data_IF_104655245967
#
_entry.id   IF_104655245967
#
_cell.length_a   1.000
_cell.length_b   1.000
_cell.length_c   1.000
_cell.angle_alpha   90.00
_cell.angle_beta   90.00
_cell.angle_gamma   90.00
#
_symmetry.space_group_name_H-M   'P 1'
#
loop_
_entity.id
_entity.type
_entity.pdbx_description
1 polymer ?
#
# COMPACT_ATOMS: atom_id res chain seq x y z
N UNK A 1 -9.91 -15.62 -23.15
CA UNK A 1 -9.83 -16.33 -21.59
C UNK A 1 -10.14 -15.26 -20.68
N UNK A 2 -10.54 -14.12 -20.69
CA UNK A 2 -10.06 -13.31 -19.52
C UNK A 2 -11.74 -13.12 -18.91
N UNK A 3 -12.55 -13.84 -19.05
CA UNK A 3 -13.78 -14.09 -18.38
C UNK A 3 -13.75 -15.20 -17.09
N UNK A 4 -13.07 -15.56 -16.78
CA UNK A 4 -13.03 -16.74 -15.81
C UNK A 4 -12.30 -16.42 -14.52
N UNK A 5 -11.65 -15.66 -14.52
CA UNK A 5 -10.79 -14.55 -13.50
C UNK A 5 -11.54 -14.01 -12.33
N UNK A 6 -12.57 -13.15 -13.16
CA UNK A 6 -13.04 -11.71 -12.38
C UNK A 6 -14.56 -13.02 -11.45
N UNK A 7 -15.14 -13.83 -11.85
CA UNK A 7 -16.17 -14.36 -10.91
C UNK A 7 -15.39 -14.97 -9.79
N UNK A 8 -14.43 -15.65 -9.86
CA UNK A 8 -14.22 -16.55 -8.51
C UNK A 8 -13.67 -15.47 -7.36
N UNK A 9 -13.29 -14.11 -7.61
CA UNK A 9 -12.23 -13.11 -6.82
C UNK A 9 -13.91 -12.67 -5.94
N UNK A 10 -14.83 -12.65 -6.50
CA UNK A 10 -15.72 -11.63 -6.24
C UNK A 10 -16.89 -12.21 -4.93
N UNK A 11 -16.31 -13.89 -5.24
CA UNK A 11 -17.16 -15.07 -4.45
C UNK A 11 -16.32 -14.89 -3.01
N UNK A 12 -14.81 -14.92 -3.30
CA UNK A 12 -13.98 -15.19 -1.81
C UNK A 12 -14.49 -14.22 -0.73
N UNK A 13 -14.62 -12.62 -0.80
CA UNK A 13 -15.01 -11.64 -0.22
C UNK A 13 -16.43 -11.58 0.14
N UNK A 14 -17.37 -11.94 -0.86
CA UNK A 14 -18.65 -11.75 0.10
C UNK A 14 -19.02 -12.95 0.84
N UNK A 15 -18.18 -14.16 0.34
CA UNK A 15 -18.37 -15.70 0.73
C UNK A 15 -18.23 -15.97 2.42
N UNK A 16 -17.44 -15.16 2.99
CA UNK A 16 -17.21 -15.48 4.32
C UNK A 16 -18.11 -15.46 5.50
N UNK A 17 -19.32 -15.93 5.03
CA UNK A 17 -20.99 -15.88 6.28
C UNK A 17 -21.17 -16.97 6.35
N UNK A 18 -20.92 -17.96 4.51
CA UNK A 18 -21.32 -19.25 4.49
C UNK A 18 -20.55 -20.26 4.05
N UNK A 19 -19.77 -21.46 4.61
CA UNK A 19 -19.40 -22.71 4.49
C UNK A 19 -17.81 -22.93 4.66
N UNK A 20 -17.70 -23.20 5.81
CA UNK A 20 -16.06 -24.21 5.69
C UNK A 20 -15.12 -24.40 5.64
N UNK A 21 -14.39 -23.10 5.16
CA UNK A 21 -12.80 -22.63 5.15
C UNK A 21 -12.46 -22.32 6.31
N UNK A 22 -12.96 -23.06 7.74
CA UNK A 22 -11.86 -22.90 9.08
C UNK A 22 -10.59 -22.75 9.38
N UNK A 23 -9.65 -23.39 8.53
CA UNK A 23 -8.21 -23.56 8.36
C UNK A 23 -7.58 -22.31 7.65
N UNK A 24 -6.99 -21.37 9.06
CA UNK A 24 -6.30 -20.42 8.71
C UNK A 24 -5.29 -20.27 7.50
N UNK A 25 -4.35 -21.41 7.59
CA UNK A 25 -3.35 -22.56 6.72
C UNK A 25 -3.98 -22.36 5.40
N UNK A 26 -4.91 -22.52 4.96
CA UNK A 26 -5.75 -22.22 3.81
C UNK A 26 -5.65 -21.07 2.94
N UNK A 27 -6.07 -20.27 4.03
CA UNK A 27 -6.26 -18.82 3.51
C UNK A 27 -5.33 -18.18 3.69
N UNK A 28 -4.31 -18.30 3.85
CA UNK A 28 -2.77 -17.97 4.37
C UNK A 28 -2.24 -18.80 2.83
N UNK A 29 -2.23 -19.69 2.59
CA UNK A 29 -1.99 -20.27 1.56
C UNK A 29 -2.28 -19.97 0.52
N UNK A 30 -3.78 -19.54 -0.11
CA UNK A 30 -4.52 -18.97 -1.26
C UNK A 30 -4.34 -17.19 -1.53
N UNK A 31 -4.11 -16.35 -0.28
CA UNK A 31 -3.46 -15.50 -0.16
C UNK A 31 -2.48 -15.20 -0.75
N UNK A 32 -1.30 -16.15 -0.48
CA UNK A 32 0.17 -16.21 -0.88
C UNK A 32 0.41 -16.31 -2.46
N UNK A 33 -0.40 -17.38 -2.81
CA UNK A 33 -0.61 -17.82 -4.43
C UNK A 33 -1.18 -16.05 -5.31
N UNK A 34 -1.73 -15.78 -4.92
CA UNK A 34 -2.74 -14.36 -5.71
C UNK A 34 -1.64 -13.57 -5.72
N UNK A 35 -1.24 -12.79 -4.26
CA UNK A 35 0.22 -12.25 -4.08
C UNK A 35 1.29 -12.59 -4.81
N UNK A 36 1.19 -13.67 -5.14
CA UNK A 36 2.71 -13.84 -6.20
C UNK A 36 2.22 -14.11 -7.58
N UNK A 37 0.86 -14.17 -7.96
CA UNK A 37 0.62 -14.28 -9.25
C UNK A 37 0.36 -12.19 -9.75
N UNK A 38 0.32 -11.40 -8.94
CA UNK A 38 0.22 -9.97 -8.67
C UNK A 38 1.25 -9.42 -9.06
N UNK A 39 2.26 -10.34 -8.28
CA UNK A 39 3.94 -9.62 -8.59
C UNK A 39 4.66 -10.00 -9.66
N UNK A 40 4.20 -11.24 -10.33
CA UNK A 40 4.47 -11.81 -11.75
C UNK A 40 3.79 -10.79 -12.41
N UNK A 41 2.72 -10.61 -12.61
CA UNK A 41 1.66 -9.63 -13.36
C UNK A 41 2.28 -8.00 -13.44
N UNK A 42 2.88 -7.55 -12.47
CA UNK A 42 3.31 -5.97 -12.15
C UNK A 42 5.33 -5.95 -12.94
N UNK A 43 5.96 -7.45 -12.55
CA UNK A 43 6.94 -7.47 -13.01
C UNK A 43 7.07 -7.56 -14.78
N UNK A 44 5.73 -8.26 -15.14
CA UNK A 44 5.64 -8.49 -16.98
C UNK A 44 5.08 -6.99 -17.18
N UNK A 45 3.99 -6.54 -16.62
CA UNK A 45 4.10 -5.20 -17.41
C UNK A 45 4.83 -4.17 -17.38
N UNK A 46 5.70 -4.37 -16.04
CA UNK A 46 7.32 -3.20 -15.66
C UNK A 46 8.21 -3.98 -17.07
N UNK A 47 7.95 -4.52 -17.88
CA UNK A 47 8.87 -5.61 -19.06
C UNK A 47 9.94 -6.06 -17.86
N UNK A 48 10.43 -6.21 -16.56
CA UNK A 48 11.21 -6.51 -16.08
C UNK A 48 11.49 -8.01 -15.78
N UNK A 49 12.84 -8.47 -16.00
CA UNK A 49 13.49 -10.29 -15.53
C UNK A 49 13.39 -10.14 -14.09
N UNK A 50 13.36 -11.52 -14.06
CA UNK A 50 13.34 -12.19 -12.48
C UNK A 50 14.76 -11.65 -11.74
N UNK A 51 15.79 -11.61 -12.96
CA UNK A 51 17.13 -11.08 -11.79
C UNK A 51 17.33 -9.98 -11.63
N UNK A 52 17.07 -8.82 -12.47
CA UNK A 52 16.63 -7.26 -11.77
C UNK A 52 16.28 -7.47 -10.65
N UNK A 53 14.66 -7.94 -10.88
CA UNK A 53 14.43 -7.44 -9.58
C UNK A 53 14.52 -8.63 -8.01
N UNK A 54 15.23 -9.69 -8.55
CA UNK A 54 16.06 -10.58 -7.28
C UNK A 54 17.47 -9.77 -6.99
N UNK A 55 18.04 -9.07 -7.89
CA UNK A 55 19.35 -8.18 -8.03
C UNK A 55 19.05 -6.71 -6.98
N UNK A 56 17.43 -6.21 -7.18
CA UNK A 56 17.20 -5.01 -6.63
C UNK A 56 16.88 -5.63 -4.90
N UNK A 57 16.51 -6.74 -4.85
CA UNK A 57 15.86 -7.04 -3.19
C UNK A 57 17.22 -7.38 -2.36
N UNK A 58 18.38 -7.94 -3.15
CA UNK A 58 19.74 -8.64 -2.51
C UNK A 58 19.19 -10.01 -2.63
N UNK A 59 18.24 -10.54 -3.18
CA UNK A 59 18.08 -12.19 -2.66
C UNK A 59 18.74 -12.83 -3.95
N UNK A 60 18.51 -14.42 -3.96
CA UNK A 60 18.51 -15.00 -4.86
C UNK A 60 17.65 -15.17 -5.97
N UNK A 61 17.38 -15.89 -6.96
CA UNK A 61 16.94 -15.59 -8.09
C UNK A 61 15.84 -16.83 -8.18
N UNK A 62 15.97 -17.83 -6.92
CA UNK A 62 15.16 -18.88 -6.51
C UNK A 62 14.19 -18.29 -5.85
N UNK A 63 14.87 -17.78 -4.85
CA UNK A 63 13.84 -16.75 -3.68
C UNK A 63 13.20 -15.90 -4.52
N UNK A 64 13.07 -15.14 -5.41
CA UNK A 64 12.38 -14.44 -5.82
C UNK A 64 11.33 -15.29 -6.57
N UNK A 65 11.55 -16.46 -7.50
CA UNK A 65 10.29 -17.47 -8.10
C UNK A 65 9.99 -18.04 -6.98
N UNK A 66 10.41 -18.16 -5.67
CA UNK A 66 9.39 -18.79 -4.85
C UNK A 66 8.11 -17.51 -4.34
N UNK A 67 8.50 -16.12 -4.28
CA UNK A 67 7.48 -15.82 -4.34
C UNK A 67 6.69 -15.15 -5.61
N UNK A 68 6.91 -15.05 -6.66
CA UNK A 68 5.93 -15.45 -7.65
C UNK A 68 4.96 -16.66 -7.96
N UNK A 69 5.49 -17.73 -7.33
CA UNK A 69 4.83 -18.87 -7.13
C UNK A 69 4.07 -19.07 -6.34
N UNK A 70 4.13 -18.07 -5.45
CA UNK A 70 3.01 -18.27 -4.00
C UNK A 70 3.70 -19.07 -2.81
N UNK A 71 5.09 -19.82 -2.84
CA UNK A 71 5.60 -20.54 -2.20
C UNK A 71 6.42 -19.73 -1.03
N UNK A 72 6.58 -18.75 -1.06
CA UNK A 72 7.13 -17.84 -0.19
C UNK A 72 6.35 -16.58 0.08
N UNK A 73 6.40 -16.12 1.15
CA UNK A 73 5.65 -14.53 0.78
C UNK A 73 6.94 -12.81 1.32
N UNK A 74 6.96 -12.15 0.77
CA UNK A 74 7.24 -11.22 0.87
C UNK A 74 7.80 -10.19 2.12
N UNK A 75 8.19 -9.67 2.49
CA UNK A 75 7.99 -8.64 3.61
C UNK A 75 7.39 -7.34 2.61
N UNK A 76 6.82 -6.52 3.52
CA UNK A 76 5.87 -5.12 3.55
C UNK A 76 7.17 -3.86 2.40
N UNK A 77 7.90 -3.79 3.05
CA UNK A 77 9.70 -3.18 2.27
C UNK A 77 9.76 -3.56 1.10
N UNK A 78 10.31 -4.86 0.93
CA UNK A 78 10.42 -5.54 -0.17
C UNK A 78 9.19 -5.47 -1.46
N UNK A 79 7.73 -5.35 -0.95
CA UNK A 79 6.93 -4.82 -1.42
C UNK A 79 6.83 -3.42 -2.22
N UNK A 80 7.13 -2.88 -1.21
CA UNK A 80 6.89 -1.10 -1.37
C UNK A 80 8.38 -0.91 -2.63
N UNK A 81 9.31 -1.42 -2.18
CA UNK A 81 10.67 -1.32 -3.24
C UNK A 81 9.94 -2.48 -4.49
N UNK A 82 9.71 -2.95 -4.64
CA UNK A 82 8.86 -3.81 -5.86
C UNK A 82 7.49 -2.54 -6.54
N UNK A 83 7.12 -2.27 -5.82
CA UNK A 83 5.81 -1.26 -6.53
C UNK A 83 6.60 -0.10 -7.11
N UNK A 84 7.73 0.59 -6.10
CA UNK A 84 8.61 1.84 -6.60
C UNK A 84 9.31 1.69 -7.82
N UNK A 85 9.55 0.41 -8.16
CA UNK A 85 10.42 -0.13 -8.98
C UNK A 85 10.14 -0.53 -10.33
N UNK A 86 8.81 -0.97 -10.48
CA UNK A 86 7.75 -0.93 -11.05
C UNK A 86 6.77 0.19 -11.88
N UNK A 87 6.86 1.42 -10.78
CA UNK A 87 5.87 2.68 -11.05
C UNK A 87 4.65 2.49 -10.83
N UNK A 88 3.93 1.20 -9.96
CA UNK A 88 2.80 0.63 -10.04
C UNK A 88 2.65 1.07 -8.47
N UNK A 89 1.02 1.26 -8.47
CA UNK A 89 0.77 1.77 -7.38
C UNK A 89 0.69 0.52 -5.94
N UNK A 90 0.97 0.97 -5.20
CA UNK A 90 1.44 -0.28 -3.74
C UNK A 90 -0.53 -0.92 -3.74
N UNK A 91 -1.59 -0.18 -3.52
CA UNK A 91 -2.73 -0.26 -3.75
C UNK A 91 -3.18 -2.19 -4.61
N UNK A 92 -2.23 -2.03 -5.89
CA UNK A 92 -2.27 -3.09 -6.84
C UNK A 92 -2.62 -4.58 -6.53
N UNK A 93 -1.35 -4.59 -5.19
CA UNK A 93 -1.10 -5.91 -4.64
C UNK A 93 -2.10 -6.40 -3.71
N UNK A 94 -3.29 -5.66 -3.42
CA UNK A 94 -4.61 -5.93 -2.73
C UNK A 94 -5.65 -5.29 -3.99
N UNK A 95 -5.77 -5.09 -4.80
CA UNK A 95 -6.72 -4.83 -5.91
C UNK A 95 -6.62 -6.11 -6.59
N UNK A 96 -8.21 -6.12 -7.41
CA UNK A 96 -8.78 -7.25 -8.25
C UNK A 96 -8.81 -7.13 -9.63
N UNK A 97 -7.43 -5.49 -10.29
CA UNK A 97 -7.27 -5.42 -11.11
C UNK A 97 -6.16 -5.29 -11.97
N UNK A 98 -6.49 -6.41 -12.87
CA UNK A 98 -4.70 -6.57 -13.96
C UNK A 98 -4.35 -5.24 -14.22
N UNK A 99 -2.62 -4.97 -14.72
CA UNK A 99 -1.92 -3.98 -15.16
C UNK A 99 -2.02 -3.93 -16.39
N UNK A 100 -2.49 -4.66 -16.92
CA UNK A 100 -2.26 -5.16 -18.39
C UNK A 100 -2.39 -4.12 -19.83
N UNK A 101 -2.35 -2.67 -19.51
CA UNK A 101 -2.73 -1.99 -20.29
C UNK A 101 -1.67 -0.45 -20.69
N UNK A 102 -1.31 -0.23 -19.08
CA UNK A 102 -0.21 0.92 -19.15
C UNK A 102 0.93 1.14 -19.45
N UNK A 103 1.27 1.79 -20.56
CA UNK A 103 3.12 2.29 -20.83
C UNK A 103 3.68 2.69 -19.70
N UNK A 104 4.54 1.83 -18.78
CA UNK A 104 5.58 2.36 -17.63
C UNK A 104 6.92 3.03 -17.56
N UNK A 105 6.49 4.63 -17.61
CA UNK A 105 7.79 5.44 -18.07
C UNK A 105 9.03 4.70 -16.51
N UNK A 106 10.58 4.51 -17.98
CA UNK A 106 11.58 4.07 -16.97
C UNK A 106 11.94 4.99 -16.31
N UNK A 107 12.05 4.56 -14.81
CA UNK A 107 12.30 5.29 -13.49
C UNK A 107 13.95 4.77 -13.11
N UNK A 108 14.82 5.61 -13.16
CA UNK A 108 16.48 4.85 -12.67
C UNK A 108 16.26 4.10 -11.25
N UNK A 109 16.98 3.01 -11.64
CA UNK A 109 16.47 2.41 -10.34
C UNK A 109 17.29 2.94 -9.00
N UNK A 110 16.37 2.63 -7.89
CA UNK A 110 16.97 3.17 -6.61
C UNK A 110 18.02 2.06 -6.21
N UNK A 111 18.82 2.64 -6.23
CA UNK A 111 20.12 1.81 -4.87
C UNK A 111 19.24 1.53 -3.41
N UNK A 112 18.14 0.71 -3.36
CA UNK A 112 17.51 0.68 -1.60
C UNK A 112 18.67 -0.53 -1.11
N UNK A 113 19.52 0.73 -0.32
CA UNK A 113 20.31 0.26 0.61
C UNK A 113 19.82 -0.87 1.45
N UNK A 114 20.03 -1.97 1.98
CA UNK A 114 19.76 -3.03 2.95
C UNK A 114 19.48 -2.32 4.23
N UNK A 115 20.19 -1.30 4.45
CA UNK A 115 20.17 -0.28 5.83
C UNK A 115 18.66 0.17 5.89
N UNK A 116 18.56 0.72 4.93
CA UNK A 116 16.83 1.40 4.74
C UNK A 116 15.94 0.06 5.01
N UNK A 117 15.98 -1.15 4.27
CA UNK A 117 14.96 -1.87 4.76
C UNK A 117 15.15 -2.28 6.14
N UNK A 118 15.91 -2.95 6.56
CA UNK A 118 16.34 -2.86 8.16
C UNK A 118 15.63 -1.98 8.92
N UNK A 119 15.99 -0.63 8.73
CA UNK A 119 15.12 0.82 9.34
C UNK A 119 13.65 0.40 9.32
N UNK A 120 13.03 0.05 8.14
CA UNK A 120 11.95 0.17 7.57
C UNK A 120 11.26 -1.34 8.22
N UNK A 121 12.05 -2.16 8.58
CA UNK A 121 11.64 -3.01 9.26
C UNK A 121 11.43 -3.19 10.81
N UNK A 122 12.17 -2.28 11.45
CA UNK A 122 12.36 -1.92 13.11
C UNK A 122 10.78 -0.96 12.95
N UNK A 123 10.92 0.13 11.80
CA UNK A 123 9.81 0.41 12.06
C UNK A 123 8.28 0.12 12.22
N UNK A 124 8.27 -1.02 11.42
CA UNK A 124 6.90 -1.86 11.10
C UNK A 124 6.75 -2.86 12.40
N UNK A 125 7.97 -2.97 13.32
CA UNK A 125 7.86 -3.92 14.65
C UNK A 125 7.50 -2.89 15.37
N UNK A 126 8.13 -1.79 15.54
CA UNK A 126 7.54 -0.68 16.81
C UNK A 126 6.30 -0.35 16.68
N UNK A 127 5.51 -0.35 15.58
CA UNK A 127 4.46 0.46 15.12
C UNK A 127 3.30 -0.67 15.61
N UNK A 128 4.03 -2.18 14.77
CA UNK A 128 2.81 -3.47 15.58
C UNK A 128 2.94 -3.51 17.12
N UNK A 129 3.73 -3.21 17.78
CA UNK A 129 3.59 -3.18 19.47
C UNK A 129 3.52 -2.29 19.73
N UNK A 130 3.36 -1.01 19.43
CA UNK A 130 2.64 0.17 19.76
C UNK A 130 0.91 0.19 19.48
N UNK A 131 0.38 -0.32 18.60
CA UNK A 131 -0.92 -0.70 18.32
C UNK A 131 -1.89 -2.20 19.25
N UNK A 132 -1.23 -2.86 19.69
CA UNK A 132 -1.09 -4.34 20.24
C UNK A 132 -1.31 -3.88 21.73
N UNK A 133 -0.25 -2.69 22.12
CA UNK A 133 -0.46 -2.41 23.61
C UNK A 133 -1.71 -1.22 23.61
N UNK A 134 -1.89 -0.44 22.35
CA UNK A 134 -3.48 0.69 22.55
C UNK A 134 -4.34 -0.67 22.53
N UNK A 135 -4.47 -1.57 21.91
CA UNK A 135 -5.33 -2.77 22.56
C UNK A 135 -5.67 -3.04 23.22
N UNK A 136 -5.01 -2.81 24.16
CA UNK A 136 -4.50 -3.62 25.65
C UNK A 136 -4.44 -5.06 25.25
N UNK A 137 -3.93 -5.52 24.13
CA UNK A 137 -3.47 -6.96 23.95
C UNK A 137 -2.06 -7.80 24.07
N UNK A 138 -2.41 -8.58 24.84
CA UNK A 138 -0.75 -9.41 25.43
C UNK A 138 -0.24 -9.74 23.55
N UNK A 139 0.97 -10.33 23.84
CA UNK A 139 1.33 -11.06 22.76
C UNK A 139 0.77 -12.62 22.72
N UNK A 140 0.67 -13.00 23.96
CA UNK A 140 -0.09 -14.44 23.95
C UNK A 140 -1.30 -14.29 23.49
N UNK A 141 -2.18 -13.38 23.78
CA UNK A 141 -3.57 -13.38 22.65
C UNK A 141 -3.29 -13.05 21.61
N UNK A 142 -2.46 -12.20 21.14
CA UNK A 142 -2.38 -12.09 19.70
C UNK A 142 -2.21 -13.38 19.28
N UNK A 143 -1.03 -14.42 19.71
CA UNK A 143 -0.99 -15.73 19.18
C UNK A 143 -1.71 -16.56 18.96
N UNK A 144 -2.66 -16.34 19.98
CA UNK A 144 -4.12 -17.44 20.14
C UNK A 144 -5.17 -17.27 18.96
N UNK A 145 -5.08 -15.73 18.67
CA UNK A 145 -6.05 -14.84 17.47
C UNK A 145 -5.33 -15.05 16.15
N UNK A 146 -3.94 -15.48 15.92
CA UNK A 146 -3.25 -15.35 14.44
C UNK A 146 -2.79 -16.43 13.92
N UNK A 147 -2.74 -17.73 14.95
CA UNK A 147 -1.79 -19.09 14.87
C UNK A 147 -0.10 -18.63 14.82
N UNK A 148 0.17 -17.43 15.28
CA UNK A 148 1.80 -17.04 15.02
C UNK A 148 2.00 -17.35 15.91
N UNK A 149 3.28 -17.71 16.41
CA UNK A 149 4.22 -18.07 18.09
C UNK A 149 4.46 -17.18 18.56
N UNK A 150 4.24 -16.84 19.73
CA UNK A 150 4.49 -15.20 20.80
C UNK A 150 6.12 -15.35 20.85
N UNK A 151 7.10 -16.09 20.23
CA UNK A 151 8.00 -15.94 20.10
C UNK A 151 8.45 -15.18 18.87
N UNK A 152 7.50 -15.18 17.75
CA UNK A 152 7.78 -14.45 16.59
C UNK A 152 7.03 -13.53 16.51
N UNK A 153 5.81 -13.14 17.20
CA UNK A 153 5.47 -11.74 17.57
C UNK A 153 6.19 -10.86 18.02
N UNK A 154 7.02 -11.43 19.30
CA UNK A 154 8.14 -10.57 19.70
C UNK A 154 9.29 -10.49 19.12
N UNK A 155 9.55 -10.53 18.49
CA UNK A 155 11.23 -11.00 17.42
C UNK A 155 10.51 -9.95 16.00
N UNK A 156 9.20 -9.98 15.76
CA UNK A 156 8.72 -8.96 14.99
C UNK A 156 8.74 -7.47 15.50
N UNK A 157 7.95 -7.45 16.87
CA UNK A 157 7.83 -6.39 17.47
C UNK A 157 9.29 -5.56 17.71
N UNK A 158 10.48 -6.24 18.16
CA UNK A 158 12.02 -5.93 18.14
C UNK A 158 12.45 -5.49 16.89
N UNK A 159 11.82 -5.71 15.07
CA UNK A 159 12.62 -5.93 13.97
C UNK A 159 13.67 -6.51 14.03
N UNK A 160 13.72 -7.44 14.42
CA UNK A 160 14.74 -8.88 14.45
C UNK A 160 14.48 -9.47 13.52
N UNK A 161 13.36 -9.81 13.03
CA UNK A 161 12.99 -10.52 11.68
C UNK A 161 11.93 -9.85 10.84
N UNK A 162 11.83 -9.54 9.50
CA UNK A 162 11.26 -9.13 8.56
C UNK A 162 9.49 -9.74 8.75
N UNK A 163 8.64 -9.08 9.18
CA UNK A 163 7.25 -9.33 9.09
C UNK A 163 7.17 -10.42 7.79
N UNK A 164 6.57 -11.16 7.20
CA UNK A 164 6.36 -11.68 5.76
C UNK A 164 4.41 -10.56 5.49
N UNK A 165 4.48 -10.39 4.73
CA UNK A 165 3.22 -9.83 4.57
C UNK A 165 2.12 -10.33 4.84
N UNK A 166 1.83 -11.41 4.51
CA UNK A 166 0.81 -12.23 5.36
C UNK A 166 0.67 -12.40 6.57
N UNK A 167 1.76 -12.56 7.21
CA UNK A 167 1.43 -12.29 8.26
C UNK A 167 0.77 -11.21 9.38
N UNK A 168 1.90 -10.24 8.77
CA UNK A 168 1.28 -8.71 8.83
C UNK A 168 0.01 -8.48 8.78
N UNK A 169 -0.51 -8.72 7.29
CA UNK A 169 -2.49 -8.75 7.24
C UNK A 169 -3.30 -9.75 8.19
N UNK A 170 -2.47 -10.41 8.37
CA UNK A 170 -3.18 -11.28 9.58
C UNK A 170 -3.06 -10.55 11.25
N UNK A 171 -1.88 -10.19 11.73
CA UNK A 171 -2.07 -9.18 12.82
C UNK A 171 -3.00 -7.81 12.41
N UNK A 172 -2.66 -7.45 11.53
CA UNK A 172 -3.50 -5.93 11.65
C UNK A 172 -4.78 -6.34 11.27
N UNK A 173 -5.74 -7.29 11.10
CA UNK A 173 -6.66 -7.49 11.16
C UNK A 173 -7.49 -8.21 12.72
N UNK A 174 -6.69 -8.89 13.54
CA UNK A 174 -6.64 -9.30 14.80
C UNK A 174 -6.71 -8.07 15.71
N UNK A 175 -5.73 -6.68 15.47
CA UNK A 175 -5.85 -5.54 16.46
C UNK A 175 -6.84 -4.53 15.88
N UNK A 176 -7.78 -4.76 14.67
CA UNK A 176 -8.58 -3.99 14.24
C UNK A 176 -8.17 -2.60 13.33
N UNK A 177 -6.94 -3.31 12.84
CA UNK A 177 -6.60 -1.66 12.36
C UNK A 177 -6.24 -2.01 10.58
N UNK A 178 -5.31 -1.11 9.92
CA UNK A 178 -5.25 -1.05 8.87
C UNK A 178 -4.02 -1.54 8.48
N UNK A 179 -3.89 -2.15 7.15
CA UNK A 179 -2.28 -2.04 6.65
C UNK A 179 -1.88 -1.18 6.23
N UNK A 180 -2.71 0.43 5.74
CA UNK A 180 -2.21 1.37 5.61
C UNK A 180 -1.31 2.18 6.68
N UNK A 181 -1.82 2.47 7.79
CA UNK A 181 -1.04 2.62 8.86
C UNK A 181 0.59 1.98 9.26
N UNK A 182 0.42 0.80 8.42
CA UNK A 182 2.04 0.25 8.33
C UNK A 182 2.90 0.88 7.01
N UNK A 183 2.08 1.79 6.21
CA UNK A 183 2.67 2.05 4.81
C UNK A 183 4.13 3.31 5.42
N UNK A 184 4.85 3.28 4.56
CA UNK A 184 5.89 4.24 4.78
C UNK A 184 5.14 5.82 4.63
N UNK A 185 5.57 6.68 4.93
CA UNK A 185 5.13 8.24 5.02
C UNK A 185 5.90 9.10 4.46
N UNK A 186 6.93 9.02 5.32
CA UNK A 186 8.00 9.83 5.47
C UNK A 186 9.91 9.32 4.79
N UNK A 187 9.61 8.26 4.16
CA UNK A 187 11.16 7.60 3.30
C UNK A 187 10.69 7.95 1.63
N UNK A 188 11.94 7.88 1.07
CA UNK A 188 11.67 7.80 -0.45
C UNK A 188 10.58 7.33 -1.05
N UNK A 189 10.31 6.28 -0.37
CA UNK A 189 9.01 5.56 -1.07
C UNK A 189 7.54 6.12 -0.88
N UNK A 190 7.55 6.89 0.71
CA UNK A 190 6.37 7.61 1.17
C UNK A 190 6.24 8.71 0.58
N UNK A 191 7.22 9.71 0.37
CA UNK A 191 7.09 10.65 -0.47
C UNK A 191 7.12 10.35 -2.29
N UNK A 192 7.31 9.60 -2.78
CA UNK A 192 6.68 8.63 -4.08
C UNK A 192 5.18 8.55 -4.33
N UNK A 193 5.01 7.53 -3.27
CA UNK A 193 3.56 7.15 -2.45
C UNK A 193 2.18 8.52 -2.74
N UNK A 194 2.93 9.44 -1.69
CA UNK A 194 2.48 10.79 -1.59
C UNK A 194 2.01 11.51 -2.73
N UNK A 195 2.89 11.31 -3.97
CA UNK A 195 3.01 12.21 -4.94
C UNK A 195 2.72 11.39 -6.14
N UNK A 196 2.12 10.05 -6.27
CA UNK A 196 1.29 9.06 -6.99
C UNK A 196 -0.23 9.77 -6.91
N UNK A 197 -0.22 9.37 -5.63
CA UNK A 197 -1.65 9.55 -5.00
C UNK A 197 -2.31 11.33 -5.34
N UNK A 198 -1.48 12.22 -5.34
CA UNK A 198 -1.69 13.28 -5.63
C UNK A 198 -2.11 13.55 -7.52
N UNK A 199 -0.94 12.93 -7.84
CA UNK A 199 -1.12 13.10 -9.63
C UNK A 199 -2.67 12.44 -9.79
N UNK A 200 -2.89 11.56 -9.15
CA UNK A 200 -4.12 10.07 -9.24
C UNK A 200 -5.40 11.03 -9.13
N UNK A 201 -5.26 11.53 -7.99
CA UNK A 201 -6.55 12.70 -7.31
C UNK A 201 -6.55 13.68 -8.52
N UNK A 202 -5.86 14.33 -8.90
CA UNK A 202 -5.35 15.49 -9.74
C UNK A 202 -5.91 15.52 -11.35
N UNK A 203 -5.80 14.05 -11.70
CA UNK A 203 -6.37 12.92 -13.24
C UNK A 203 -7.66 12.32 -12.74
N UNK A 204 -8.55 12.49 -11.92
CA UNK A 204 -10.12 12.63 -11.51
C UNK A 204 -10.40 13.51 -11.26
N UNK A 205 -10.06 14.78 -11.61
CA UNK A 205 -11.08 16.34 -11.73
C UNK A 205 -11.39 16.50 -12.82
N UNK A 206 -12.56 17.61 -13.30
CA UNK A 206 -12.98 17.54 -14.69
C UNK A 206 -12.03 18.02 -15.43
N UNK A 207 -12.18 17.81 -16.69
CA UNK A 207 -10.80 18.64 -17.61
C UNK A 207 -10.94 19.61 -17.52
N UNK A 208 -12.06 20.84 -17.10
CA UNK A 208 -11.59 22.36 -17.02
C UNK A 208 -11.38 22.59 -15.75
N UNK A 209 -11.43 21.66 -14.69
CA UNK A 209 -10.31 22.13 -13.52
C UNK A 209 -9.09 21.63 -13.61
N UNK A 210 -8.98 20.76 -14.06
CA UNK A 210 -7.21 19.93 -14.59
C UNK A 210 -6.60 21.47 -15.35
N UNK A 211 -7.60 21.93 -16.82
CA UNK A 211 -7.27 23.22 -17.44
C UNK A 211 -6.97 24.62 -16.08
N UNK A 212 -7.57 24.61 -15.44
CA UNK A 212 -7.24 25.83 -14.54
C UNK A 212 -6.22 25.61 -13.68
N UNK A 213 -6.58 24.57 -13.12
CA UNK A 213 -4.85 24.25 -12.34
C UNK A 213 -3.38 24.52 -13.24
N UNK A 214 -3.71 23.62 -14.27
CA UNK A 214 -2.75 24.36 -14.54
C UNK A 214 -2.19 25.31 -15.43
N UNK A 215 -2.82 26.33 -15.65
CA UNK A 215 -2.81 27.48 -16.12
C UNK A 215 -1.79 28.49 -15.14
N UNK A 216 -0.46 28.96 -15.48
CA UNK A 216 0.39 29.59 -14.56
C UNK A 216 -0.94 31.08 -14.22
N UNK A 217 -1.12 32.05 -14.81
CA UNK A 217 -2.36 32.93 -14.58
C UNK A 217 -3.46 32.57 -13.57
N UNK A 218 -3.68 31.86 -13.37
CA UNK A 218 -4.55 30.69 -12.15
C UNK A 218 -4.30 30.85 -11.14
N UNK A 219 -2.56 30.89 -11.04
CA UNK A 219 -2.00 31.18 -9.82
C UNK A 219 -2.64 31.44 -8.19
N UNK A 220 -2.67 32.71 -8.33
CA UNK A 220 -3.09 33.82 -7.33
C UNK A 220 -4.56 33.21 -7.06
N UNK A 221 -5.16 32.76 -8.13
CA UNK A 221 -6.94 32.56 -7.28
C UNK A 221 -6.99 30.71 -6.60
N UNK A 222 -5.77 30.07 -7.01
CA UNK A 222 -5.54 28.59 -6.02
C UNK A 222 -5.08 29.22 -4.72
N UNK A 223 -4.07 30.20 -4.97
CA UNK A 223 -3.64 30.77 -3.66
C UNK A 223 -4.00 31.16 -2.51
N UNK A 224 -5.42 32.00 -3.17
CA UNK A 224 -6.66 32.62 -2.18
C UNK A 224 -7.59 31.72 -2.15
N UNK A 225 -7.85 30.13 -3.01
CA UNK A 225 -8.97 29.40 -2.62
C UNK A 225 -8.04 28.59 -1.23
N UNK A 226 -6.86 28.34 -1.31
CA UNK A 226 -6.30 27.73 -0.08
C UNK A 226 -6.22 28.52 1.44
N UNK A 227 -6.41 30.20 0.96
CA UNK A 227 -6.52 31.07 2.36
C UNK A 227 -7.55 30.93 2.62
N UNK A 228 -8.46 31.04 1.70
CA UNK A 228 -10.28 30.91 2.62
C UNK A 228 -10.65 29.18 2.74
N UNK A 229 -9.95 28.05 2.26
CA UNK A 229 -10.12 26.93 2.79
C UNK A 229 -9.45 26.63 4.39
N UNK A 230 -8.80 27.65 4.82
CA UNK A 230 -8.49 27.93 6.61
C UNK A 230 -9.07 28.82 7.21
N UNK A 231 -10.35 29.18 6.35
CA UNK A 231 -11.31 30.22 7.15
C UNK A 231 -12.01 29.50 7.98
N UNK A 232 -13.09 29.83 9.34
CA UNK A 232 -13.94 29.13 9.51
C UNK A 232 -15.16 29.92 9.08
N UNK A 233 -16.09 28.71 9.24
CA UNK A 233 -17.25 28.86 8.07
C UNK A 233 -18.12 30.38 8.53
N UNK A 234 -18.21 31.24 9.62
CA UNK A 234 -18.30 32.12 10.37
C UNK A 234 -17.64 33.38 9.17
N UNK A 235 -16.66 33.21 9.05
CA UNK A 235 -15.23 34.18 8.43
C UNK A 235 -15.62 34.45 7.02
N UNK A 236 -15.93 32.93 6.38
CA UNK A 236 -16.27 32.91 5.03
C UNK A 236 -17.68 33.68 4.38
N UNK A 237 -18.41 33.98 5.27
CA UNK A 237 -19.72 34.05 5.19
C UNK A 237 -19.39 35.55 5.44
N UNK A 238 -18.98 35.99 6.42
CA UNK A 238 -18.40 37.47 6.31
C UNK A 238 -17.71 38.48 5.03
N UNK A 239 -16.79 37.25 4.23
CA UNK A 239 -16.59 37.62 3.26
C UNK A 239 -17.29 37.76 2.18
N UNK A 240 -17.82 36.67 2.26
CA UNK A 240 -19.29 36.44 0.80
C UNK A 240 -20.09 37.80 1.12
N UNK A 241 -20.66 37.95 2.57
CA UNK A 241 -21.27 39.26 2.69
C UNK A 241 -20.91 40.49 2.12
N UNK A 242 -19.26 40.85 2.68
CA UNK A 242 -18.83 41.97 1.86
C UNK A 242 -18.30 42.00 0.39
N UNK A 243 -18.42 40.94 -0.26
CA UNK A 243 -18.11 40.54 -1.68
C UNK A 243 -19.52 41.29 -2.13
N UNK A 244 -20.80 40.80 -1.64
CA UNK A 244 -22.56 41.09 -2.18
C UNK A 244 -22.76 42.61 -2.12
N UNK A 245 -22.19 43.03 -1.16
CA UNK A 245 -21.64 44.81 -0.52
C UNK A 245 -21.54 45.30 -1.84
N UNK A 246 -20.38 44.66 -2.40
CA UNK A 246 -19.38 45.41 -3.68
C UNK A 246 -19.68 45.61 -5.16
N UNK A 247 -21.04 44.19 -5.00
CA UNK A 247 -21.34 44.25 -6.90
C UNK A 247 -22.50 45.02 -6.91
N UNK A 248 -23.35 45.44 -5.35
CA UNK A 248 -24.64 46.41 -5.96
C UNK A 248 -23.88 47.91 -5.07
#
# INVERSE_FOLDING_TARGET
MDKLLCQSCQIIFHSNKRSGMNNPQQVKNLRSRILGVLIYDARKAARRSIEECAGLLGIPVEQYQAYESGKQTLSLPDLETLAYYFDIPLEHFWSHQSLSENETQKKPGLELNTRLRQIRDRMIGARLRLLRNQANLTTHQIAERTGISEQQIKQFELGEVAIPLIDLEILVKALDTRLEDFFDSHGPIGNWRAQKQSVNKFMELVPEMQDFVCMPVNRPYLELAMRLSQLSVEKLRSVAEGLLEITY
#
